data_IF_621391042692
#
_entry.id   IF_621391042692
#
_cell.length_a   1.000
_cell.length_b   1.000
_cell.length_c   1.000
_cell.angle_alpha   90.00
_cell.angle_beta   90.00
_cell.angle_gamma   90.00
#
_symmetry.space_group_name_H-M   'P 1'
#
loop_
_entity.id
_entity.type
_entity.pdbx_description
1 polymer ?
#
# COMPACT_ATOMS: atom_id res chain seq x y z
N UNK A 1 -20.34 3.10 10.10
CA UNK A 1 -18.97 3.69 9.39
C UNK A 1 -19.45 2.56 8.38
N UNK A 2 -19.67 3.07 7.16
CA UNK A 2 -19.33 2.07 6.17
C UNK A 2 -18.31 1.74 5.96
N UNK A 3 -18.82 0.35 6.39
CA UNK A 3 -17.02 -0.36 5.77
C UNK A 3 -17.78 -0.70 3.98
N UNK A 4 -16.77 0.05 3.71
CA UNK A 4 -16.39 -0.07 2.21
C UNK A 4 -15.70 -1.71 2.38
N UNK A 5 -16.54 -2.70 1.50
CA UNK A 5 -15.34 -3.70 0.35
C UNK A 5 -15.55 -3.61 -0.77
N UNK A 6 -15.11 -4.70 -1.59
CA UNK A 6 -14.46 -4.26 -3.07
C UNK A 6 -15.96 -4.31 -3.79
N UNK A 7 -17.10 -4.75 -3.86
CA UNK A 7 -18.37 -5.13 -4.88
C UNK A 7 -18.53 -3.42 -5.14
N UNK A 8 -17.83 -2.56 -4.89
CA UNK A 8 -18.22 -1.14 -5.16
C UNK A 8 -17.57 -1.43 -6.80
N UNK A 9 -16.62 -2.13 -7.23
CA UNK A 9 -15.75 -2.58 -8.25
C UNK A 9 -16.35 -3.62 -8.90
N UNK A 10 -17.68 -4.22 -8.95
CA UNK A 10 -18.41 -5.29 -8.98
C UNK A 10 -18.73 -4.56 -10.82
N UNK A 11 -19.27 -3.69 -10.81
CA UNK A 11 -19.53 -3.38 -11.82
C UNK A 11 -18.45 -3.07 -12.45
N UNK A 12 -18.01 -3.31 -13.90
CA UNK A 12 -16.86 -2.68 -14.73
C UNK A 12 -16.39 -1.73 -15.09
N UNK A 13 -17.32 -0.87 -15.22
CA UNK A 13 -17.43 0.79 -15.52
C UNK A 13 -16.73 1.29 -14.09
N UNK A 14 -17.16 1.01 -13.13
CA UNK A 14 -16.80 1.52 -12.01
C UNK A 14 -15.16 1.59 -11.49
N UNK A 15 -14.85 -0.29 -11.70
CA UNK A 15 -13.18 -0.33 -12.28
C UNK A 15 -12.42 0.13 -12.81
N UNK A 16 -13.07 0.26 -14.23
CA UNK A 16 -12.19 1.15 -14.95
C UNK A 16 -12.60 2.24 -15.27
N UNK A 17 -13.22 3.21 -14.22
CA UNK A 17 -12.85 5.01 -14.00
C UNK A 17 -11.87 5.09 -13.19
N UNK A 18 -11.87 3.92 -11.96
CA UNK A 18 -11.01 4.19 -10.54
C UNK A 18 -9.64 3.84 -10.83
N UNK A 19 -9.39 3.02 -12.09
CA UNK A 19 -8.47 2.74 -12.74
C UNK A 19 -7.85 3.96 -13.57
N UNK A 20 -8.41 4.60 -14.70
CA UNK A 20 -7.56 5.76 -15.40
C UNK A 20 -7.60 6.77 -14.46
N UNK A 21 -8.87 7.20 -13.27
CA UNK A 21 -8.19 8.17 -12.32
C UNK A 21 -6.84 7.89 -11.95
N UNK A 22 -6.26 6.93 -11.60
CA UNK A 22 -5.23 6.38 -11.18
C UNK A 22 -3.90 6.85 -11.59
N UNK A 23 -3.95 6.07 -13.23
CA UNK A 23 -3.39 6.67 -14.36
C UNK A 23 -3.55 7.83 -14.56
N UNK A 24 -4.36 8.52 -14.63
CA UNK A 24 -3.92 10.06 -14.90
C UNK A 24 -3.55 10.98 -13.80
N UNK A 25 -4.01 10.75 -12.29
CA UNK A 25 -3.73 11.51 -11.42
C UNK A 25 -2.71 11.51 -10.46
N UNK A 26 -2.62 10.00 -9.98
CA UNK A 26 -2.04 9.61 -9.18
C UNK A 26 -0.43 9.53 -9.43
N UNK A 27 0.57 10.37 -8.86
CA UNK A 27 2.06 10.23 -9.55
C UNK A 27 2.48 9.71 -10.57
N UNK A 28 2.20 11.05 -11.51
CA UNK A 28 2.28 10.39 -12.76
C UNK A 28 3.98 10.84 -13.12
N UNK A 29 4.86 11.27 -12.25
CA UNK A 29 6.22 11.81 -12.48
C UNK A 29 6.75 11.42 -11.21
N UNK A 30 6.19 10.66 -10.34
CA UNK A 30 7.44 10.25 -9.32
C UNK A 30 8.00 9.21 -9.38
N UNK A 31 9.42 9.70 -8.56
CA UNK A 31 10.52 8.70 -8.69
C UNK A 31 10.22 7.22 -8.44
N UNK A 32 8.95 6.73 -7.48
CA UNK A 32 8.86 5.71 -6.92
C UNK A 32 8.05 4.83 -8.02
N UNK A 33 8.11 5.70 -9.02
CA UNK A 33 7.36 4.71 -10.55
C UNK A 33 8.48 3.97 -10.88
N UNK A 34 9.41 4.55 -11.16
CA UNK A 34 10.91 4.38 -12.09
C UNK A 34 11.48 2.96 -11.06
N UNK A 35 11.84 3.79 -9.93
CA UNK A 35 12.10 2.55 -8.84
C UNK A 35 11.43 1.19 -8.88
N UNK A 36 9.56 1.33 -8.63
CA UNK A 36 9.39 0.53 -8.64
C UNK A 36 9.05 -1.03 -10.32
N UNK A 37 9.14 0.01 -11.43
CA UNK A 37 9.43 -0.68 -12.63
C UNK A 37 11.07 -1.37 -12.30
N UNK A 38 12.32 -0.89 -11.68
CA UNK A 38 13.23 -1.28 -11.78
C UNK A 38 13.33 -2.67 -10.48
N UNK A 39 12.50 -2.56 -9.98
CA UNK A 39 12.34 -3.79 -8.74
C UNK A 39 11.79 -4.86 -9.19
N UNK A 40 10.95 -4.59 -10.51
CA UNK A 40 10.44 -5.84 -11.03
C UNK A 40 11.26 -6.31 -12.35
N UNK A 41 12.56 -6.05 -12.90
CA UNK A 41 13.59 -6.60 -13.30
C UNK A 41 14.28 -7.93 -12.51
N UNK A 42 14.50 -8.10 -11.55
CA UNK A 42 14.72 -8.77 -10.97
C UNK A 42 13.87 -10.20 -10.56
N UNK A 43 14.46 -11.47 -11.14
CA UNK A 43 13.62 -12.26 -11.32
C UNK A 43 13.62 -13.09 -9.34
N UNK A 44 12.67 -14.19 -9.06
CA UNK A 44 13.01 -14.58 -7.86
C UNK A 44 13.62 -14.89 -7.10
N UNK A 45 14.46 -15.18 -7.59
CA UNK A 45 15.50 -16.17 -7.49
C UNK A 45 16.62 -14.93 -7.26
N UNK A 46 16.28 -13.78 -7.65
CA UNK A 46 17.67 -12.80 -7.26
C UNK A 46 17.44 -12.18 -6.51
N UNK A 47 15.91 -12.01 -5.58
CA UNK A 47 15.14 -11.16 -4.65
C UNK A 47 15.80 -11.19 -3.03
N UNK A 48 17.03 -12.07 -3.23
CA UNK A 48 17.71 -12.38 -1.66
C UNK A 48 18.98 -12.09 -2.01
N UNK A 49 19.18 -11.02 -2.65
CA UNK A 49 20.77 -11.06 -3.17
C UNK A 49 20.94 -9.20 -2.43
N UNK A 50 22.04 -8.60 -2.58
CA UNK A 50 22.71 -7.56 -2.06
C UNK A 50 21.62 -5.99 -2.93
N UNK A 51 22.05 -6.22 -3.86
CA UNK A 51 21.25 -5.63 -4.94
C UNK A 51 20.07 -5.20 -4.92
N UNK A 52 19.27 -6.34 -5.04
CA UNK A 52 17.57 -6.24 -4.69
C UNK A 52 17.30 -5.78 -3.46
N UNK A 53 17.78 -5.92 -1.80
CA UNK A 53 17.79 -5.98 -1.14
C UNK A 53 17.72 -4.49 -1.26
N UNK A 54 18.88 -3.71 -1.29
CA UNK A 54 19.24 -1.71 -1.57
C UNK A 54 18.15 -1.61 -2.22
N UNK A 55 18.08 -2.08 -3.41
CA UNK A 55 16.98 -1.64 -4.58
C UNK A 55 15.52 -1.62 -3.55
N UNK A 56 15.00 -2.53 -2.94
CA UNK A 56 14.37 -2.51 -1.96
C UNK A 56 13.81 -1.41 -0.52
N UNK A 57 14.92 -1.44 -0.45
CA UNK A 57 14.84 -0.44 1.11
C UNK A 57 14.94 1.11 0.33
N UNK A 58 15.61 1.44 -0.63
CA UNK A 58 15.84 2.99 -1.41
C UNK A 58 13.69 2.87 -1.79
N UNK A 59 13.14 2.30 -2.70
CA UNK A 59 11.98 2.04 -2.84
C UNK A 59 10.99 2.58 -1.96
N UNK A 60 11.13 1.74 -0.78
CA UNK A 60 9.94 1.88 -0.19
C UNK A 60 10.33 2.77 0.83
N UNK A 61 11.65 3.77 1.25
CA UNK A 61 11.72 4.44 0.92
C UNK A 61 11.24 6.19 0.52
N UNK A 62 11.32 5.62 -0.78
CA UNK A 62 10.53 6.71 -1.77
C UNK A 62 9.34 6.99 -1.87
N UNK A 63 8.85 5.23 -1.18
CA UNK A 63 7.61 5.37 -0.94
C UNK A 63 6.87 5.75 0.41
N UNK A 64 7.85 6.57 1.06
CA UNK A 64 7.24 7.24 2.43
C UNK A 64 7.48 6.56 3.60
N UNK A 65 8.05 5.16 3.69
CA UNK A 65 8.22 4.33 4.55
C UNK A 65 9.53 4.53 6.22
N UNK A 66 9.84 5.61 5.87
CA UNK A 66 10.77 6.24 6.18
C UNK A 66 10.64 8.31 6.90
N UNK A 67 9.32 7.85 7.20
CA UNK A 67 8.83 9.12 7.30
C UNK A 67 8.04 9.36 9.18
N UNK A 68 7.62 10.28 9.35
CA UNK A 68 6.88 10.40 10.78
C UNK A 68 6.28 9.19 10.83
N UNK A 69 5.40 8.80 10.44
CA UNK A 69 4.38 7.66 10.99
C UNK A 69 5.15 6.07 10.48
N UNK A 70 6.12 5.90 10.02
CA UNK A 70 7.07 4.52 9.19
C UNK A 70 8.65 4.41 9.36
N UNK A 71 9.36 4.32 10.41
CA UNK A 71 10.45 4.18 9.85
C UNK A 71 11.22 2.64 10.18
N UNK A 72 11.67 2.18 8.87
CA UNK A 72 12.61 1.42 8.17
C UNK A 72 13.59 0.76 9.22
N UNK A 73 13.81 -0.49 9.96
CA UNK A 73 14.91 -0.93 10.37
C UNK A 73 16.24 0.14 9.60
N UNK A 74 17.02 -0.41 10.96
CA UNK A 74 18.27 -0.30 9.78
C UNK A 74 18.52 -1.31 8.89
N UNK A 75 19.37 -0.53 7.97
CA UNK A 75 19.56 -1.60 6.31
C UNK A 75 20.26 -2.96 7.20
N UNK A 76 21.10 -3.01 8.02
CA UNK A 76 21.62 -4.45 7.97
C UNK A 76 20.54 -5.14 8.92
N UNK A 77 19.99 -4.58 10.23
CA UNK A 77 18.90 -5.36 10.36
C UNK A 77 18.03 -5.76 9.62
N UNK A 78 17.30 -5.06 8.59
CA UNK A 78 16.71 -5.35 7.71
C UNK A 78 17.01 -5.69 6.51
N UNK A 79 18.20 -6.23 5.66
CA UNK A 79 18.71 -6.76 5.08
C UNK A 79 19.19 -8.67 5.23
N UNK A 80 19.29 -8.57 6.39
CA UNK A 80 19.32 -10.04 7.60
C UNK A 80 18.15 -10.76 7.49
N UNK A 81 17.02 -9.80 8.23
CA UNK A 81 15.94 -10.34 8.58
C UNK A 81 15.32 -11.21 6.89
N UNK A 82 15.41 -10.11 5.56
CA UNK A 82 15.08 -10.72 4.61
C UNK A 82 15.86 -12.51 3.94
N UNK A 83 16.78 -11.86 4.45
CA UNK A 83 17.38 -13.31 3.97
C UNK A 83 17.21 -14.57 4.86
N UNK A 84 17.51 -14.45 6.38
CA UNK A 84 16.80 -15.31 7.30
C UNK A 84 15.46 -16.49 6.92
N UNK A 85 14.53 -15.05 5.86
CA UNK A 85 13.71 -15.80 5.94
C UNK A 85 13.17 -16.30 4.18
N UNK A 86 14.28 -16.43 3.15
CA UNK A 86 14.44 -16.94 2.11
C UNK A 86 13.27 -17.84 2.22
N UNK A 87 13.68 -18.94 3.17
CA UNK A 87 12.86 -20.38 2.71
C UNK A 87 11.40 -20.04 3.03
N UNK A 88 10.32 -19.33 3.56
CA UNK A 88 9.46 -19.09 3.52
C UNK A 88 8.77 -18.18 2.46
N UNK A 89 9.79 -17.05 2.09
CA UNK A 89 9.14 -16.62 0.85
C UNK A 89 9.41 -17.27 -0.36
N UNK A 90 10.34 -18.49 -0.38
CA UNK A 90 10.22 -19.37 -1.24
C UNK A 90 8.84 -20.69 -1.63
N UNK A 91 8.27 -20.74 -0.96
CA UNK A 91 7.04 -21.18 -0.18
C UNK A 91 5.87 -20.60 -0.75
N UNK A 92 6.05 -19.35 -0.77
CA UNK A 92 5.38 -18.32 -1.19
C UNK A 92 5.11 -17.46 -2.99
N UNK A 93 6.67 -18.30 -3.42
CA UNK A 93 6.84 -17.41 -5.04
C UNK A 93 5.71 -17.74 -6.04
N UNK A 94 4.75 -18.83 -5.99
CA UNK A 94 4.52 -19.27 -7.15
C UNK A 94 2.90 -18.90 -6.63
N UNK A 95 2.33 -18.91 -5.16
CA UNK A 95 0.96 -18.51 -5.05
C UNK A 95 0.29 -17.51 -5.40
N UNK A 96 -0.75 -17.34 -5.86
CA UNK A 96 -1.45 -16.16 -6.45
C UNK A 96 -2.66 -15.38 -5.21
N UNK A 97 -2.75 -14.63 -4.97
CA UNK A 97 -3.66 -13.65 -4.26
C UNK A 97 -5.01 -14.86 -4.00
N UNK A 98 -5.29 -15.31 -4.77
CA UNK A 98 -6.97 -16.22 -4.62
C UNK A 98 -6.20 -17.32 -3.88
N UNK A 99 -4.97 -17.66 -3.52
CA UNK A 99 -4.31 -18.82 -2.89
C UNK A 99 -4.09 -18.36 -1.46
N UNK A 100 -4.55 -17.44 -1.06
CA UNK A 100 -4.32 -16.22 0.11
C UNK A 100 -4.23 -17.07 1.32
N UNK A 101 -5.71 -17.97 1.31
CA UNK A 101 -6.27 -18.64 3.14
C UNK A 101 -5.10 -19.75 3.40
N UNK A 102 -4.58 -20.41 2.15
CA UNK A 102 -3.80 -21.70 1.90
C UNK A 102 -2.40 -21.28 2.48
N UNK A 103 -1.87 -19.94 2.77
CA UNK A 103 -0.65 -19.19 3.15
C UNK A 103 -0.81 -18.42 4.68
N UNK A 104 -1.63 -18.57 4.82
CA UNK A 104 -2.10 -17.78 6.18
C UNK A 104 -0.59 -17.72 7.71
N UNK A 105 -0.87 -18.69 8.03
CA UNK A 105 0.23 -19.59 8.70
C UNK A 105 1.67 -18.64 8.56
N UNK A 106 2.24 -19.48 7.29
CA UNK A 106 3.30 -18.88 6.44
C UNK A 106 3.65 -16.91 6.77
N UNK A 107 2.34 -16.34 6.56
CA UNK A 107 2.20 -15.49 6.23
C UNK A 107 2.16 -14.62 7.50
N UNK A 108 1.53 -15.06 8.84
CA UNK A 108 1.20 -14.70 9.88
C UNK A 108 2.76 -14.63 10.48
N UNK A 109 3.34 -15.80 10.25
CA UNK A 109 5.42 -16.14 10.92
C UNK A 109 5.41 -14.73 10.29
N UNK A 110 5.81 -14.88 8.91
CA UNK A 110 6.75 -13.51 8.15
C UNK A 110 6.37 -12.26 9.05
N UNK A 111 4.82 -12.22 9.08
CA UNK A 111 4.27 -10.60 9.99
C UNK A 111 5.09 -10.80 11.63
N UNK A 112 4.78 -11.41 11.98
CA UNK A 112 5.66 -11.86 13.92
C UNK A 112 7.46 -11.19 13.46
N UNK A 113 7.93 -11.93 12.55
CA UNK A 113 9.38 -12.38 12.49
C UNK A 113 10.07 -11.00 11.78
N UNK A 114 9.41 -10.63 10.48
CA UNK A 114 10.09 -10.04 9.62
C UNK A 114 10.39 -8.39 10.33
N UNK A 115 11.76 -8.21 10.23
CA UNK A 115 12.23 -7.02 10.79
C UNK A 115 12.33 -5.92 10.16
N UNK A 116 11.25 -5.63 9.25
CA UNK A 116 11.04 -4.82 8.05
C UNK A 116 10.70 -3.23 9.05
N UNK A 117 10.64 -2.88 9.96
CA UNK A 117 10.36 -1.44 10.74
C UNK A 117 11.21 -1.48 12.06
N UNK A 118 11.41 -0.35 12.57
CA UNK A 118 11.94 -0.04 13.42
C UNK A 118 11.46 -0.68 14.67
N UNK A 119 12.10 -0.96 16.20
CA UNK A 119 11.09 -1.41 17.23
C UNK A 119 10.00 -0.02 17.72
N UNK A 120 9.09 -0.45 18.26
CA UNK A 120 7.67 0.09 18.33
C UNK A 120 7.16 0.76 17.41
N UNK A 121 7.82 0.98 15.89
CA UNK A 121 6.74 1.12 14.53
C UNK A 121 5.66 0.46 14.34
N UNK A 122 4.61 0.61 13.77
CA UNK A 122 3.51 -0.18 13.58
C UNK A 122 4.09 -1.15 11.90
N UNK A 123 3.85 -2.63 11.75
CA UNK A 123 4.75 -2.91 10.41
C UNK A 123 3.48 -3.15 9.32
N UNK A 124 2.26 -3.28 10.06
CA UNK A 124 1.50 -3.45 8.93
C UNK A 124 1.59 -2.38 7.13
N UNK A 125 1.94 -1.18 7.18
CA UNK A 125 2.17 -0.78 5.97
C UNK A 125 3.09 -0.83 5.04
N UNK A 126 4.01 -1.01 6.10
CA UNK A 126 5.69 -1.54 5.78
C UNK A 126 5.39 -2.94 5.31
N UNK A 127 5.15 -3.85 5.78
CA UNK A 127 4.92 -4.88 6.04
C UNK A 127 4.28 -5.29 4.50
N UNK A 128 3.09 -4.94 4.40
CA UNK A 128 2.05 -5.21 2.96
C UNK A 128 2.98 -4.58 1.71
N UNK A 129 3.77 -3.70 2.00
CA UNK A 129 4.64 -2.95 0.73
C UNK A 129 5.72 -4.00 1.09
N UNK A 130 6.82 -4.47 1.36
CA UNK A 130 7.58 -5.65 1.77
C UNK A 130 7.32 -6.63 0.76
N UNK A 131 6.35 -7.19 1.22
CA UNK A 131 5.43 -8.26 0.42
C UNK A 131 5.51 -8.28 -1.03
N UNK A 132 4.39 -7.19 -1.12
CA UNK A 132 4.60 -6.86 -2.69
C UNK A 132 4.79 -6.84 -3.38
N UNK A 133 6.20 -6.40 -2.63
CA UNK A 133 7.60 -6.14 -3.63
C UNK A 133 8.10 -7.33 -4.01
N UNK A 134 7.85 -8.83 -2.92
CA UNK A 134 8.91 -9.69 -2.73
C UNK A 134 7.64 -10.62 -3.69
N UNK A 135 6.46 -10.52 -3.29
CA UNK A 135 5.07 -11.89 -3.81
C UNK A 135 4.29 -10.76 -4.41
N UNK A 136 4.30 -10.42 -5.80
CA UNK A 136 3.66 -9.07 -6.12
C UNK A 136 2.29 -9.86 -6.91
N UNK A 137 2.13 -10.99 -6.82
CA UNK A 137 1.08 -11.61 -7.52
C UNK A 137 0.21 -12.19 -6.41
N UNK A 138 1.05 -12.37 -4.87
CA UNK A 138 0.05 -13.00 -3.24
C UNK A 138 0.10 -12.30 -2.54
N UNK A 139 0.33 -10.53 -2.66
CA UNK A 139 0.22 -9.75 -1.40
C UNK A 139 -0.55 -8.13 -2.42
N UNK A 140 -1.21 -7.61 -2.31
CA UNK A 140 -1.16 -5.89 -2.67
C UNK A 140 -0.53 -5.17 -1.44
N UNK A 141 -0.03 -4.13 -1.74
CA UNK A 141 0.37 -3.40 -0.99
C UNK A 141 -0.75 -2.35 -0.30
N UNK A 142 -0.51 -2.12 1.11
CA UNK A 142 -1.27 -1.44 2.11
C UNK A 142 -1.10 0.15 1.97
N UNK A 143 -1.81 0.90 1.94
CA UNK A 143 -1.76 2.33 2.14
C UNK A 143 -2.48 3.23 2.99
N UNK A 144 -1.84 3.88 3.89
CA UNK A 144 -3.00 4.69 4.89
C UNK A 144 -3.78 5.22 4.57
N UNK A 145 -3.41 6.42 3.27
CA UNK A 145 -4.17 7.50 2.99
C UNK A 145 -5.48 6.69 2.07
N UNK A 146 -4.98 5.62 0.98
CA UNK A 146 -6.45 5.35 0.16
C UNK A 146 -6.54 3.78 0.66
N UNK A 147 -6.01 2.88 1.40
CA UNK A 147 -6.24 1.76 1.35
C UNK A 147 -6.97 1.69 2.49
N UNK A 148 -6.24 2.11 3.48
CA UNK A 148 -6.81 1.95 5.05
C UNK A 148 -7.96 3.12 5.21
N UNK A 149 -7.90 3.89 4.47
CA UNK A 149 -9.40 5.17 4.39
C UNK A 149 -10.49 4.26 3.62
N UNK A 150 -10.16 3.53 2.66
CA UNK A 150 -11.65 2.73 1.95
C UNK A 150 -12.20 1.95 2.50
N UNK A 151 -11.32 1.25 3.73
CA UNK A 151 -11.79 -0.11 4.25
C UNK A 151 -12.36 0.34 5.87
N UNK A 152 -12.06 1.56 5.90
CA UNK A 152 -12.33 2.07 7.63
C UNK A 152 -12.40 3.42 7.59
N UNK A 153 -12.63 4.80 6.60
CA UNK A 153 -12.70 5.69 6.83
C UNK A 153 -11.32 6.49 7.38
N UNK A 154 -12.05 8.02 7.91
CA UNK A 154 -10.94 8.83 8.30
C UNK A 154 -9.92 8.83 9.12
N UNK A 155 -10.28 7.97 10.10
CA UNK A 155 -9.62 8.07 11.36
C UNK A 155 -8.42 6.54 11.12
N UNK A 156 -7.86 6.55 10.60
CA UNK A 156 -6.81 4.84 10.57
C UNK A 156 -5.65 5.38 11.54
N UNK A 157 -5.61 6.53 11.77
CA UNK A 157 -3.96 6.69 12.21
C UNK A 157 -3.85 6.12 13.18
N UNK A 158 -4.79 6.04 14.19
CA UNK A 158 -5.20 6.12 15.67
C UNK A 158 -5.19 4.48 16.20
N UNK A 159 -6.24 3.94 15.65
CA UNK A 159 -7.14 2.64 15.40
C UNK A 159 -6.31 0.91 15.84
N UNK A 160 -5.39 0.90 15.19
CA UNK A 160 -4.38 -0.55 15.38
C UNK A 160 -2.88 -0.49 16.03
N UNK A 161 -3.40 -0.01 17.06
CA UNK A 161 -1.88 -0.11 17.99
C UNK A 161 -1.27 -1.63 18.26
N UNK A 162 -2.04 -2.54 19.06
CA UNK A 162 -1.43 -3.83 18.85
C UNK A 162 -0.54 -4.44 17.76
N UNK A 163 -0.18 -5.26 17.48
CA UNK A 163 0.57 -6.04 16.58
C UNK A 163 -0.04 -6.98 16.08
N UNK A 164 -1.08 -8.07 16.57
CA UNK A 164 -2.18 -8.73 16.95
C UNK A 164 -3.52 -7.72 15.55
N UNK A 165 -3.73 -7.02 16.57
CA UNK A 165 -4.66 -6.23 15.48
C UNK A 165 -4.31 -5.26 14.65
N UNK A 166 -3.19 -5.12 13.82
CA UNK A 166 -2.70 -4.72 12.55
C UNK A 166 -2.27 -5.96 11.69
N UNK A 167 -2.19 -7.22 12.33
CA UNK A 167 -2.09 -8.45 11.55
C UNK A 167 -3.78 -8.76 11.03
N UNK A 168 -4.67 -8.51 12.05
CA UNK A 168 -5.78 -8.70 11.57
C UNK A 168 -6.68 -7.93 10.67
N UNK A 169 -5.79 -6.33 10.67
CA UNK A 169 -6.46 -5.56 9.58
C UNK A 169 -5.76 -5.78 8.01
N UNK A 170 -4.49 -6.04 8.00
CA UNK A 170 -4.00 -6.92 6.91
C UNK A 170 -4.51 -7.92 6.48
N UNK A 171 -4.57 -8.75 7.31
CA UNK A 171 -5.01 -10.04 6.88
C UNK A 171 -6.83 -10.06 6.32
N UNK A 172 -7.69 -9.09 7.03
CA UNK A 172 -8.87 -9.05 6.26
C UNK A 172 -9.12 -7.91 4.78
N UNK A 173 -8.15 -6.97 4.67
CA UNK A 173 -7.81 -6.11 3.92
C UNK A 173 -7.43 -7.29 2.61
N UNK A 174 -6.24 -8.18 2.80
CA UNK A 174 -5.79 -9.19 1.61
C UNK A 174 -7.23 -10.26 0.90
N UNK A 175 -7.67 -10.72 2.27
CA UNK A 175 -8.70 -11.48 1.93
C UNK A 175 -9.91 -10.86 1.52
N UNK A 176 -10.28 -9.36 1.60
CA UNK A 176 -11.48 -8.83 0.28
C UNK A 176 -11.02 -8.76 -1.04
N UNK A 177 -9.74 -8.76 -1.29
CA UNK A 177 -9.14 -8.49 -2.47
C UNK A 177 -8.97 -9.92 -2.63
N UNK A 178 -8.77 -11.12 -2.05
CA UNK A 178 -8.54 -12.39 -2.76
C UNK A 178 -10.09 -12.82 -3.39
N UNK A 179 -11.15 -12.32 -2.31
CA UNK A 179 -12.39 -12.92 -2.77
C UNK A 179 -12.60 -12.04 -4.15
N UNK A 180 -12.21 -10.71 -4.03
CA UNK A 180 -12.80 -9.53 -5.28
C UNK A 180 -11.95 -10.41 -6.33
N UNK A 181 -10.93 -10.87 -6.71
CA UNK A 181 -10.08 -11.30 -7.61
C UNK A 181 -10.62 -12.82 -7.72
N UNK A 182 -11.02 -13.59 -6.87
CA UNK A 182 -12.10 -14.93 -7.27
C UNK A 182 -13.44 -14.53 -8.18
N UNK A 183 -13.99 -13.69 -7.87
CA UNK A 183 -15.21 -13.52 -8.52
C UNK A 183 -14.61 -12.79 -9.95
N UNK A 184 -13.71 -11.76 -10.32
CA UNK A 184 -13.73 -11.00 -11.10
C UNK A 184 -12.83 -12.23 -11.85
N UNK A 185 -13.73 -12.54 -13.24
CA UNK A 185 -12.83 -13.02 -14.42
C UNK A 185 -11.97 -12.35 -15.16
N UNK A 186 -12.02 -10.68 -15.23
CA UNK A 186 -11.29 -9.67 -16.75
C UNK A 186 -10.04 -9.09 -16.42
N UNK A 187 -9.95 -9.38 -14.59
CA UNK A 187 -8.63 -8.59 -14.08
C UNK A 187 -7.01 -8.64 -15.01
N UNK A 188 -6.85 -9.65 -15.76
CA UNK A 188 -5.85 -9.76 -16.36
C UNK A 188 -5.94 -8.95 -17.07
N UNK A 189 -6.78 -8.89 -18.13
CA UNK A 189 -7.15 -7.38 -18.95
C UNK A 189 -6.80 -6.31 -18.53
N UNK A 190 -6.90 -5.77 -17.55
CA UNK A 190 -5.32 -4.63 -17.12
C UNK A 190 -4.62 -4.44 -16.59
N UNK A 191 -3.85 -5.90 -16.67
CA UNK A 191 -2.15 -5.68 -16.52
C UNK A 191 -1.46 -5.07 -17.84
N UNK A 192 -0.78 -4.44 -17.22
CA UNK A 192 0.00 -3.43 -17.78
C UNK A 192 1.69 -4.16 -17.03
N UNK A 193 2.16 -4.44 -17.95
CA UNK A 193 3.90 -5.00 -17.11
C UNK A 193 4.86 -4.15 -17.71
N UNK A 194 4.47 -3.02 -18.09
CA UNK A 194 5.56 -1.51 -18.26
C UNK A 194 4.93 -0.13 -17.32
N UNK A 195 3.92 -0.61 -16.93
CA UNK A 195 2.66 0.63 -16.27
C UNK A 195 2.77 0.28 -14.49
N UNK A 196 1.86 0.85 -14.35
CA UNK A 196 1.48 1.02 -13.01
C UNK A 196 0.64 -0.46 -12.45
N UNK A 197 -0.37 -0.98 -13.30
CA UNK A 197 -0.80 -2.37 -13.03
C UNK A 197 -0.23 -3.60 -13.48
N UNK A 198 0.87 -4.04 -12.74
CA UNK A 198 2.03 -4.79 -12.95
C UNK A 198 1.42 -6.35 -12.20
N UNK A 199 0.65 -6.38 -11.51
CA UNK A 199 0.14 -7.83 -11.11
C UNK A 199 -1.68 -7.24 -10.46
N UNK A 200 -2.24 -8.77 -10.08
CA UNK A 200 -3.69 -8.78 -10.33
C UNK A 200 -4.05 -7.37 -8.77
N UNK A 201 -3.07 -8.14 -7.34
CA UNK A 201 -3.11 -7.14 -6.44
C UNK A 201 -2.55 -6.05 -6.44
N UNK A 202 -2.12 -5.09 -7.43
CA UNK A 202 -1.69 -4.41 -7.69
C UNK A 202 -2.69 -3.34 -8.54
N UNK A 203 -3.83 -4.36 -9.33
CA UNK A 203 -5.07 -3.48 -9.76
C UNK A 203 -5.93 -3.24 -8.72
N UNK A 204 -6.32 -3.98 -7.81
CA UNK A 204 -6.73 -4.03 -6.98
C UNK A 204 -6.00 -2.65 -6.18
N UNK A 205 -5.18 -2.18 -5.54
CA UNK A 205 -4.65 -1.21 -4.76
C UNK A 205 -4.72 -0.01 -5.73
N UNK A 206 -4.49 0.07 -6.88
CA UNK A 206 -4.76 1.20 -7.79
C UNK A 206 -6.44 1.59 -8.07
N UNK A 207 -7.20 0.50 -7.92
CA UNK A 207 -8.71 0.65 -8.20
C UNK A 207 -8.99 1.82 -6.63
N UNK A 208 -8.78 1.01 -5.46
CA UNK A 208 -8.80 1.75 -4.27
C UNK A 208 -8.12 2.88 -4.22
N UNK A 209 -6.70 3.38 -4.54
CA UNK A 209 -6.63 4.66 -5.20
C UNK A 209 -7.08 5.63 -6.05
N UNK A 210 -7.54 5.21 -7.19
CA UNK A 210 -8.81 6.10 -7.79
C UNK A 210 -9.76 6.13 -7.32
N UNK A 211 -10.36 5.25 -6.50
CA UNK A 211 -12.20 5.81 -5.71
C UNK A 211 -11.95 6.83 -5.07
N UNK A 212 -10.94 6.70 -4.47
CA UNK A 212 -10.68 7.58 -2.86
C UNK A 212 -9.83 8.61 -3.50
N UNK A 213 -8.94 8.80 -3.96
CA UNK A 213 -7.98 10.00 -4.62
C UNK A 213 -8.88 11.64 -4.45
N UNK A 214 -10.05 11.11 -5.41
CA UNK A 214 -10.59 12.50 -5.34
C UNK A 214 -11.34 13.27 -4.06
N UNK A 215 -11.69 12.20 -3.38
CA UNK A 215 -12.51 12.59 -2.26
C UNK A 215 -11.52 13.24 -1.17
N UNK A 216 -10.20 12.57 -1.33
CA UNK A 216 -8.89 13.35 -0.49
C UNK A 216 -8.49 14.89 -1.27
N UNK A 217 -8.85 14.59 -2.30
CA UNK A 217 -8.19 16.27 -3.10
C UNK A 217 -9.34 17.39 -2.20
N UNK A 218 -10.65 16.99 -2.54
CA UNK A 218 -11.86 17.94 -2.10
C UNK A 218 -11.45 18.15 -1.01
N UNK A 219 -11.05 17.09 0.33
CA UNK A 219 -11.15 17.73 1.27
C UNK A 219 -10.06 18.99 1.81
N UNK A 220 -8.61 18.48 0.94
CA UNK A 220 -7.66 19.65 1.28
C UNK A 220 -8.02 20.99 0.34
N UNK A 221 -8.56 20.81 -0.80
CA UNK A 221 -8.94 22.10 -1.31
C UNK A 221 -9.68 23.20 -0.23
N UNK A 222 -10.82 22.09 0.45
CA UNK A 222 -11.90 23.01 1.55
C UNK A 222 -11.01 23.27 2.64
N UNK A 223 -9.79 22.65 2.96
CA UNK A 223 -9.05 22.54 4.45
C UNK A 223 -8.33 24.51 3.95
N UNK A 224 -7.31 23.95 2.80
CA UNK A 224 -6.65 25.56 2.50
C UNK A 224 -7.59 26.84 2.38
N UNK A 225 -8.84 26.62 1.54
CA UNK A 225 -9.66 27.60 2.04
C UNK A 225 -10.46 28.41 3.42
N UNK A 226 -10.43 27.41 3.86
CA UNK A 226 -10.41 27.22 5.66
C UNK A 226 -9.41 27.94 5.97
N UNK A 227 -8.12 27.62 6.30
CA UNK A 227 -7.54 28.61 6.78
C UNK A 227 -6.70 29.39 5.82
N UNK A 228 -6.96 30.39 4.80
CA UNK A 228 -7.19 31.59 4.10
C UNK A 228 -7.75 31.95 4.70
N UNK A 229 -9.19 31.69 4.61
CA UNK A 229 -10.28 32.66 5.41
C UNK A 229 -9.80 32.50 6.54
N UNK A 230 -9.17 32.36 7.84
CA UNK A 230 -9.25 32.56 8.70
C UNK A 230 -7.53 33.25 9.19
N UNK A 231 -6.53 32.96 8.41
CA UNK A 231 -5.93 34.34 8.09
C UNK A 231 -6.55 35.51 7.35
N UNK A 232 -7.08 35.38 6.73
CA UNK A 232 -7.64 37.05 6.16
C UNK A 232 -8.38 37.71 7.33
N UNK A 233 -9.31 36.94 8.29
CA UNK A 233 -9.71 36.96 9.42
C UNK A 233 -8.97 37.80 10.74
N UNK A 234 -7.44 37.05 10.37
CA UNK A 234 -6.55 37.90 11.69
C UNK A 234 -6.22 38.51 11.47
N UNK A 235 -5.80 39.05 9.61
CA UNK A 235 -5.18 40.11 9.59
C UNK A 235 -6.43 41.51 9.63
N UNK A 236 -7.70 41.36 9.00
CA UNK A 236 -8.35 42.74 9.78
C UNK A 236 -8.23 42.44 10.79
N UNK A 237 -8.69 41.87 12.28
CA UNK A 237 -8.60 41.93 12.96
C UNK A 237 -7.08 42.50 13.63
N UNK A 238 -6.07 42.39 13.41
CA UNK A 238 -5.05 43.17 13.74
C UNK A 238 -4.89 44.33 13.03
N UNK A 239 -5.86 44.93 12.14
CA UNK A 239 -5.42 46.16 11.72
C UNK A 239 -6.31 47.12 11.68
N UNK A 240 -7.61 46.63 12.51
CA UNK A 240 -8.60 47.25 13.68
C UNK A 240 -7.74 47.62 14.79
N UNK A 241 -6.58 47.10 15.46
CA UNK A 241 -6.28 47.72 16.65
C UNK A 241 -5.41 48.47 16.44
N UNK A 242 -4.64 49.11 15.39
CA UNK A 242 -3.65 49.85 15.00
C UNK A 242 -4.42 51.03 14.68
#
# INVERSE_FOLDING_TARGET
MDNFDMSVFDKKKELQKALNYTLEHYRPHDPGSYLYNKIFEFKFSQKFSEDFIELLYVTLSAWNMNSRGAKLSDFSVFSESIKEHKSDFKKLEHQKIQDLEKNKEIIKDLFDNLKVVDEGKPPLVTFSKTLHFILPDLIAPIDRRYTLRFFYGKNTDTCFRSKDKQFEVFWRIETEFSKFAQKQKDLNSYVDKNGWNRSIPKIMDNAVIGFISPTVEREKAEQKKKEKEKKEKLKTIQASHK
#
